data_IF_618932173188
#
_entry.id   IF_618932173188
#
_cell.length_a   1.000
_cell.length_b   1.000
_cell.length_c   1.000
_cell.angle_alpha   90.00
_cell.angle_beta   90.00
_cell.angle_gamma   90.00
#
_symmetry.space_group_name_H-M   'P 1'
#
loop_
_entity.id
_entity.type
_entity.pdbx_description
1 polymer ?
#
# COMPACT_ATOMS: atom_id res chain seq x y z
N UNK A 1 2.05 1.28 -13.52
CA UNK A 1 1.06 0.91 -12.92
C UNK A 1 1.17 0.65 -11.42
N UNK A 2 0.91 0.58 -10.42
CA UNK A 2 0.34 -0.19 -9.63
C UNK A 2 -0.88 -0.95 -9.88
N UNK A 3 -0.49 -2.60 -9.69
CA UNK A 3 -1.42 -3.88 -9.75
C UNK A 3 -1.60 -3.92 -8.24
N UNK A 4 -2.99 -4.10 -7.85
CA UNK A 4 -3.76 -4.75 -7.06
C UNK A 4 -4.45 -6.05 -7.06
N UNK A 5 -3.57 -7.04 -6.02
CA UNK A 5 -4.20 -8.66 -6.46
C UNK A 5 -4.62 -9.06 -5.20
N UNK A 6 -4.82 -10.21 -5.08
CA UNK A 6 -5.25 -11.59 -3.99
C UNK A 6 -4.23 -12.11 -3.69
N UNK A 7 -3.00 -12.66 -4.92
CA UNK A 7 -1.77 -13.35 -4.93
C UNK A 7 -1.18 -13.17 -5.78
N UNK A 8 0.35 -13.25 -5.25
CA UNK A 8 1.55 -12.94 -5.86
C UNK A 8 2.04 -14.11 -6.33
N UNK A 9 3.06 -14.17 -6.67
CA UNK A 9 4.27 -14.86 -7.08
C UNK A 9 5.52 -14.72 -6.42
N UNK A 10 5.66 -13.40 -5.84
CA UNK A 10 6.63 -12.90 -5.17
C UNK A 10 6.90 -13.98 -3.36
N UNK A 11 8.04 -14.04 -3.41
CA UNK A 11 8.14 -14.89 -2.02
C UNK A 11 8.44 -14.61 -0.86
N UNK A 12 9.17 -13.28 -0.76
CA UNK A 12 9.11 -12.55 0.32
C UNK A 12 8.85 -11.03 0.23
N UNK A 13 7.41 -10.76 -0.16
CA UNK A 13 7.28 -9.30 -0.06
C UNK A 13 7.09 -8.64 1.21
N UNK A 14 7.77 -7.52 0.83
CA UNK A 14 6.61 -6.04 2.37
C UNK A 14 5.77 -7.07 2.57
N UNK A 15 5.69 -6.50 3.89
CA UNK A 15 4.42 -6.73 4.92
C UNK A 15 3.69 -5.53 5.62
N UNK A 16 2.38 -5.47 5.94
CA UNK A 16 1.87 -4.58 6.13
C UNK A 16 0.44 -4.85 7.08
N UNK A 17 0.36 -4.48 8.33
CA UNK A 17 -0.67 -4.80 8.88
C UNK A 17 -1.23 -3.78 9.44
N UNK A 18 -2.80 -3.94 9.73
CA UNK A 18 -3.28 -2.87 10.28
C UNK A 18 -3.41 -3.50 11.77
N UNK A 19 -2.99 -2.63 12.83
CA UNK A 19 -3.22 -3.19 14.87
C UNK A 19 -4.44 -2.23 14.88
N UNK A 20 -5.08 -3.15 16.43
CA UNK A 20 -6.13 -2.64 16.72
C UNK A 20 -5.97 -1.03 17.66
N UNK A 21 -7.02 -0.14 16.99
CA UNK A 21 -6.89 1.01 18.17
C UNK A 21 -6.46 1.33 19.06
N UNK A 22 -5.52 1.45 20.01
CA UNK A 22 -5.81 1.40 21.12
C UNK A 22 -4.60 2.76 21.66
N UNK A 23 -4.91 3.49 22.92
CA UNK A 23 -4.46 4.73 23.28
C UNK A 23 -2.89 4.81 22.95
N UNK A 24 -2.52 3.47 23.07
CA UNK A 24 -1.09 3.35 23.49
C UNK A 24 -0.65 2.88 22.13
N UNK A 25 -1.14 2.97 21.00
CA UNK A 25 -0.63 2.44 19.81
C UNK A 25 -0.34 3.25 19.12
N UNK A 26 0.86 3.42 18.02
CA UNK A 26 0.91 4.72 16.99
C UNK A 26 0.39 4.09 16.26
N UNK A 27 0.32 5.87 15.79
CA UNK A 27 -0.36 5.68 14.62
C UNK A 27 0.41 4.88 13.08
N UNK A 28 1.55 5.10 12.94
CA UNK A 28 2.50 4.32 12.16
C UNK A 28 4.00 4.06 12.66
N UNK A 29 4.19 2.51 12.43
CA UNK A 29 5.95 2.11 13.16
C UNK A 29 6.02 1.19 11.78
N UNK A 30 7.86 0.79 11.57
CA UNK A 30 7.69 0.10 10.57
C UNK A 30 9.16 -0.73 11.74
N UNK A 31 9.63 -1.64 10.57
CA UNK A 31 10.80 -2.31 11.27
C UNK A 31 11.63 -2.59 9.49
N UNK A 32 12.91 -2.55 9.51
CA UNK A 32 13.23 -2.76 8.17
C UNK A 32 14.03 -3.87 8.41
N UNK A 33 14.04 -5.48 7.27
CA UNK A 33 14.87 -6.23 7.71
C UNK A 33 16.03 -6.02 6.33
N UNK A 34 16.71 -6.81 6.39
CA UNK A 34 17.81 -6.65 5.17
C UNK A 34 17.28 -6.85 3.58
N UNK A 35 16.15 -7.54 3.72
CA UNK A 35 15.23 -7.89 2.10
C UNK A 35 14.24 -7.15 1.95
N UNK A 36 13.49 -6.76 3.21
CA UNK A 36 11.77 -6.28 3.17
C UNK A 36 11.78 -5.30 4.27
N UNK A 37 10.56 -5.03 4.07
CA UNK A 37 10.13 -3.79 5.49
C UNK A 37 8.82 -4.69 5.73
N UNK A 38 8.35 -4.16 6.87
CA UNK A 38 6.97 -4.87 7.97
C UNK A 38 7.07 -3.20 8.73
N UNK A 39 5.58 -2.91 7.80
CA UNK A 39 4.66 -2.07 8.80
C UNK A 39 3.64 -2.47 9.44
N UNK A 40 3.51 -1.05 10.34
CA UNK A 40 2.04 -1.41 11.21
C UNK A 40 1.55 0.01 11.21
N UNK A 41 0.09 -0.07 11.11
CA UNK A 41 -0.63 1.02 10.70
C UNK A 41 -1.86 0.99 11.84
N UNK A 42 -2.05 1.83 12.73
CA UNK A 42 -3.63 1.81 13.68
C UNK A 42 -4.53 1.60 12.89
N UNK A 43 -5.28 0.79 12.99
CA UNK A 43 -7.22 0.88 12.61
C UNK A 43 -7.51 2.03 13.05
N UNK A 44 -8.57 2.37 11.90
CA UNK A 44 -9.65 3.29 12.08
C UNK A 44 -9.32 4.96 12.36
N UNK A 45 -8.17 4.77 11.84
CA UNK A 45 -7.95 6.40 10.94
C UNK A 45 -9.05 6.97 10.37
N UNK A 46 -9.00 8.69 10.13
CA UNK A 46 -9.47 8.55 9.21
C UNK A 46 -9.21 8.52 7.88
N UNK A 47 -9.96 9.03 6.61
CA UNK A 47 -9.47 8.66 5.39
C UNK A 47 -8.21 9.32 4.98
N UNK A 48 -8.01 10.62 5.31
CA UNK A 48 -7.01 11.58 4.82
C UNK A 48 -6.23 10.69 5.98
N UNK A 49 -5.96 10.36 7.11
CA UNK A 49 -4.80 10.08 8.12
C UNK A 49 -4.12 9.34 6.59
N UNK A 50 -4.87 8.04 6.45
CA UNK A 50 -4.59 6.96 5.98
C UNK A 50 -3.91 7.03 4.66
N UNK A 51 -4.43 8.16 3.87
CA UNK A 51 -3.92 8.76 2.40
C UNK A 51 -2.07 8.89 2.85
N UNK A 52 -2.27 9.77 3.92
CA UNK A 52 -1.12 10.29 4.23
C UNK A 52 0.11 9.51 4.50
N UNK A 53 -0.26 8.35 5.38
CA UNK A 53 0.52 7.03 5.86
C UNK A 53 0.86 6.37 4.51
N UNK A 54 -0.03 6.25 3.66
CA UNK A 54 0.01 5.44 2.16
C UNK A 54 1.29 6.21 1.54
N UNK A 55 1.42 7.53 1.21
CA UNK A 55 2.02 8.57 1.00
C UNK A 55 3.69 8.04 1.32
N UNK A 56 3.64 8.01 2.82
CA UNK A 56 5.08 7.84 3.42
C UNK A 56 5.41 6.40 3.13
N UNK A 57 3.92 5.01 2.95
CA UNK A 57 4.79 3.75 2.89
C UNK A 57 5.45 3.69 1.71
N UNK A 58 4.91 4.50 0.48
CA UNK A 58 5.47 4.48 -0.79
C UNK A 58 6.65 4.65 -0.83
N UNK A 59 6.99 6.39 0.06
CA UNK A 59 8.36 6.50 -0.23
C UNK A 59 9.28 5.24 0.22
N UNK A 60 9.19 4.54 1.45
CA UNK A 60 10.11 3.75 1.66
C UNK A 60 10.10 2.34 0.76
N UNK A 61 9.11 2.12 -0.39
CA UNK A 61 9.01 1.16 -1.35
C UNK A 61 9.65 1.82 -2.93
N UNK A 62 10.42 2.88 -2.65
CA UNK A 62 10.83 3.12 -3.88
C UNK A 62 12.33 2.48 -4.28
N UNK A 63 13.10 1.92 -3.57
CA UNK A 63 14.76 1.23 -4.47
C UNK A 63 14.92 -0.05 -4.41
N UNK A 64 13.60 -1.21 -3.98
CA UNK A 64 14.14 -1.81 -4.04
C UNK A 64 13.11 -3.66 -3.91
N UNK A 65 11.98 -2.87 -3.04
CA UNK A 65 10.79 -3.61 -2.95
C UNK A 65 9.68 -3.35 -4.60
N UNK A 66 9.04 -4.55 -4.67
CA UNK A 66 8.17 -4.76 -6.21
C UNK A 66 6.80 -5.33 -5.69
N UNK A 67 6.87 -5.44 -4.68
CA UNK A 67 5.46 -5.92 -3.74
C UNK A 67 5.49 -5.42 -2.40
N UNK A 68 3.86 -5.16 -1.76
CA UNK A 68 3.73 -5.03 -0.45
C UNK A 68 2.76 -6.05 -0.64
N UNK A 69 2.77 -7.18 0.52
CA UNK A 69 1.50 -7.91 0.87
C UNK A 69 0.92 -7.22 2.13
N UNK A 70 -0.37 -6.41 2.34
CA UNK A 70 -1.56 -6.16 3.23
C UNK A 70 -2.18 -7.33 3.96
N UNK A 71 -2.12 -7.51 5.44
CA UNK A 71 -2.28 -9.09 5.87
C UNK A 71 -3.76 -8.86 6.67
N UNK A 72 -3.81 -7.49 6.86
CA UNK A 72 -5.62 -7.57 7.48
C UNK A 72 -6.02 -5.96 6.88
N UNK A 73 -7.26 -5.82 7.57
CA UNK A 73 -7.66 -4.61 7.54
C UNK A 73 -9.33 -4.49 7.03
N UNK A 74 -10.06 -3.40 7.84
CA UNK A 74 -11.42 -3.40 7.18
C UNK A 74 -11.35 -2.92 5.93
N UNK A 75 -12.92 -2.72 4.94
CA UNK A 75 -12.81 -2.18 3.76
C UNK A 75 -12.58 -0.84 3.88
N UNK A 76 -13.05 -0.21 4.88
CA UNK A 76 -12.59 1.18 4.85
C UNK A 76 -11.35 1.52 4.79
N UNK A 77 -10.53 1.08 5.62
CA UNK A 77 -9.27 1.30 5.63
C UNK A 77 -8.30 0.83 4.64
N UNK A 78 -8.92 -0.25 4.14
CA UNK A 78 -7.87 -0.68 3.03
C UNK A 78 -8.22 0.28 1.84
N UNK A 79 -9.66 0.53 1.67
CA UNK A 79 -9.94 1.13 0.46
C UNK A 79 -8.97 2.73 0.66
N UNK A 80 -9.37 3.35 2.10
CA UNK A 80 -8.41 4.60 1.62
C UNK A 80 -6.86 5.01 1.87
N UNK A 81 -6.44 3.84 2.34
CA UNK A 81 -4.82 3.59 2.23
C UNK A 81 -4.67 3.04 0.74
N UNK A 82 -5.39 2.35 -0.03
CA UNK A 82 -4.66 1.70 -1.13
C UNK A 82 -5.06 3.04 -2.19
N UNK A 83 -6.29 4.11 -1.79
CA UNK A 83 -6.01 4.92 -2.69
C UNK A 83 -5.35 6.15 -2.78
N UNK A 84 -4.68 6.35 -1.51
CA UNK A 84 -3.49 7.37 -1.06
C UNK A 84 -2.19 5.93 -2.03
N UNK A 85 -1.95 5.10 -1.62
CA UNK A 85 -0.95 4.17 -2.46
C UNK A 85 -0.55 4.39 -3.69
N UNK A 86 -1.91 4.47 -4.46
CA UNK A 86 -2.28 4.39 -6.04
C UNK A 86 -1.82 6.34 -6.44
N UNK A 87 -2.31 7.21 -5.32
CA UNK A 87 -1.79 8.50 -6.10
C UNK A 87 -0.53 8.35 -5.92
N UNK A 88 -0.02 8.43 -4.90
CA UNK A 88 1.56 8.25 -4.36
C UNK A 88 2.24 7.48 -5.70
N UNK A 89 1.82 6.43 -5.94
CA UNK A 89 2.88 5.39 -7.19
C UNK A 89 2.46 6.27 -8.80
N UNK A 90 1.21 7.12 -8.59
CA UNK A 90 0.79 7.95 -9.81
C UNK A 90 2.27 8.89 -9.63
N UNK A 91 1.94 10.08 -8.48
CA UNK A 91 3.24 11.30 -8.77
C UNK A 91 4.99 10.48 -8.75
N UNK A 92 4.47 9.52 -7.98
CA UNK A 92 6.52 9.04 -8.26
C UNK A 92 6.63 8.83 -9.97
N UNK A 93 5.98 8.12 -10.37
CA UNK A 93 6.04 7.72 -11.60
C UNK A 93 6.32 9.31 -12.61
N UNK A 94 5.60 10.43 -11.95
CA UNK A 94 5.95 11.24 -13.40
C UNK A 94 7.11 11.93 -13.09
N UNK A 95 7.33 11.83 -12.55
CA UNK A 95 8.63 12.43 -12.25
C UNK A 95 10.36 11.70 -12.68
N UNK A 96 9.95 10.70 -13.25
CA UNK A 96 10.99 9.72 -14.08
C UNK A 96 10.10 9.87 -15.65
N UNK A 97 10.88 9.72 -16.18
CA UNK A 97 10.89 9.62 -17.43
C UNK A 97 10.90 7.79 -18.09
N UNK A 98 11.44 7.29 -16.64
CA UNK A 98 11.74 5.40 -17.81
C UNK A 98 11.23 5.38 -16.32
N UNK A 99 10.68 4.37 -15.78
CA UNK A 99 11.08 3.14 -14.73
C UNK A 99 11.99 2.51 -14.28
N UNK A 100 12.58 3.23 -13.36
CA UNK A 100 13.51 1.84 -12.72
C UNK A 100 13.30 1.01 -12.40
N UNK A 101 13.79 -0.09 -12.65
CA UNK A 101 14.17 -1.73 -12.29
C UNK A 101 13.87 -1.57 -11.16
N UNK A 102 12.67 -2.86 -10.16
CA UNK A 102 13.15 -2.61 -8.89
C UNK A 102 11.72 -1.63 -8.01
N UNK A 103 11.35 -0.98 -9.05
CA UNK A 103 9.70 0.24 -8.68
C UNK A 103 8.87 -0.69 -8.27
N UNK A 104 8.47 -0.28 -6.81
CA UNK A 104 7.20 -0.59 -6.04
C UNK A 104 5.92 -0.86 -7.31
N UNK A 105 5.42 -1.90 -7.55
CA UNK A 105 4.08 -2.45 -8.30
C UNK A 105 3.37 -3.31 -8.46
N UNK A 106 3.05 -4.07 -7.05
CA UNK A 106 2.24 -4.70 -7.37
C UNK A 106 1.42 -4.38 -5.08
N UNK A 107 0.45 -4.42 -5.35
CA UNK A 107 -0.23 -5.06 -3.75
C UNK A 107 -0.83 -5.76 -3.54
N UNK A 108 -0.66 -6.98 -2.42
CA UNK A 108 -1.09 -7.99 -2.23
C UNK A 108 -2.52 -7.33 -1.56
N UNK A 109 -4.08 -8.07 -1.00
CA UNK A 109 -4.50 -7.40 -0.53
C UNK A 109 -4.99 -8.50 0.40
N UNK A 110 -5.72 -8.39 1.25
CA UNK A 110 -6.52 -9.92 2.00
C UNK A 110 -7.61 -10.19 1.21
N UNK A 111 -7.56 -11.52 1.34
CA UNK A 111 -9.28 -12.18 0.25
C UNK A 111 -10.32 -11.75 0.81
N UNK A 112 -10.44 -11.34 1.92
CA UNK A 112 -11.88 -10.29 2.22
C UNK A 112 -11.76 -9.19 1.92
N UNK A 113 -11.35 -8.67 1.37
CA UNK A 113 -11.31 -7.04 0.71
C UNK A 113 -11.88 -7.33 -1.03
N UNK A 114 -13.34 -6.18 -0.62
CA UNK A 114 -14.16 -6.50 -1.38
C UNK A 114 -13.45 -6.33 -3.27
N UNK A 115 -14.04 -7.13 -4.24
CA UNK A 115 -13.61 -7.14 -5.58
C UNK A 115 -13.86 -5.86 -6.34
N UNK A 116 -15.39 -5.41 -6.06
CA UNK A 116 -15.86 -4.34 -6.74
C UNK A 116 -15.31 -3.00 -6.54
N UNK A 117 -14.27 -2.97 -5.06
CA UNK A 117 -13.80 -1.84 -4.41
C UNK A 117 -12.54 -1.82 -5.38
N UNK A 118 -11.56 -2.86 -5.31
CA UNK A 118 -10.82 -3.39 -6.09
C UNK A 118 -10.54 -2.29 -7.51
N UNK A 119 -12.19 -3.30 -8.25
CA UNK A 119 -11.95 -2.46 -9.58
C UNK A 119 -11.95 -1.09 -9.62
N UNK A 120 -12.99 -0.13 -8.69
CA UNK A 120 -13.49 0.80 -8.38
C UNK A 120 -11.53 1.72 -8.25
N UNK A 121 -11.11 1.35 -7.24
CA UNK A 121 -9.62 1.85 -7.03
C UNK A 121 -8.96 1.50 -8.71
N UNK A 122 -8.68 0.42 -9.64
CA UNK A 122 -7.91 0.59 -10.70
C UNK A 122 -8.79 1.12 -11.56
N UNK A 123 -9.73 1.58 -11.86
CA UNK A 123 -10.81 2.65 -12.58
C UNK A 123 -10.07 3.71 -11.92
N UNK A 124 -10.05 4.54 -10.82
CA UNK A 124 -9.70 5.78 -10.57
C UNK A 124 -7.94 6.20 -10.77
N UNK A 125 -7.76 5.16 -10.60
CA UNK A 125 -5.91 4.84 -11.17
C UNK A 125 -5.87 5.13 -12.84
N UNK A 126 -6.66 4.25 -13.23
CA UNK A 126 -6.45 4.31 -14.64
C UNK A 126 -7.17 6.16 -14.91
N UNK A 127 -7.64 6.58 -14.89
CA UNK A 127 -8.03 7.84 -14.87
C UNK A 127 -7.54 9.33 -15.01
N UNK A 128 -5.99 8.57 -13.93
CA UNK A 128 -4.99 9.87 -13.39
C UNK A 128 -3.90 10.03 -14.48
N UNK A 129 -4.07 8.39 -14.97
CA UNK A 129 -2.96 8.24 -16.05
C UNK A 129 -3.11 8.62 -17.36
#
# INVERSE_FOLDING_TARGET
MLSINYQSKDKQPSVLRFVPSQPEAKDFDYTKTKTHFEFEIKAGQDAEALRILADKVEKYLHDDVVCLKIENGDNADLYAFLEGLLLANYRFLQHFSKPKSGVFAEVIVPKSFDKASIQELQHIAKAVH
#
